data_IF_274344539263
#
_entry.id   IF_274344539263
#
_cell.length_a   1.000
_cell.length_b   1.000
_cell.length_c   1.000
_cell.angle_alpha   90.00
_cell.angle_beta   90.00
_cell.angle_gamma   90.00
#
_symmetry.space_group_name_H-M   'P 1'
#
loop_
_entity.id
_entity.type
_entity.pdbx_description
1 polymer ?
#
# COMPACT_ATOMS: atom_id res chain seq x y z
N UNK A 1 -36.86 6.86 -36.87
CA UNK A 1 -36.00 7.81 -36.45
C UNK A 1 -35.97 8.43 -35.36
N UNK A 2 -37.25 8.63 -34.52
CA UNK A 2 -37.09 9.00 -33.12
C UNK A 2 -36.61 7.81 -31.71
N UNK A 3 -36.81 5.90 -32.20
CA UNK A 3 -36.31 5.76 -31.53
C UNK A 3 -34.81 5.12 -31.75
N UNK A 4 -34.18 5.70 -33.07
CA UNK A 4 -32.93 5.01 -33.49
C UNK A 4 -32.02 6.30 -32.65
N UNK A 5 -32.74 7.36 -32.55
CA UNK A 5 -31.92 8.52 -31.93
C UNK A 5 -31.89 8.44 -30.22
N UNK A 6 -32.91 8.17 -30.06
CA UNK A 6 -33.32 7.31 -28.15
C UNK A 6 -31.82 6.79 -27.98
N UNK A 7 -31.46 5.47 -28.72
CA UNK A 7 -30.76 4.12 -28.51
C UNK A 7 -29.26 5.06 -28.61
N UNK A 8 -29.16 6.09 -29.58
CA UNK A 8 -28.23 6.55 -29.79
C UNK A 8 -27.55 7.18 -28.39
N UNK A 9 -28.82 8.15 -28.37
CA UNK A 9 -28.15 9.38 -27.23
C UNK A 9 -28.14 8.10 -25.68
N UNK A 10 -28.78 7.23 -25.59
CA UNK A 10 -28.26 6.34 -24.26
C UNK A 10 -27.00 5.47 -24.87
N UNK A 11 -26.41 4.93 -25.74
CA UNK A 11 -24.78 4.56 -26.27
C UNK A 11 -23.85 5.70 -25.47
N UNK A 12 -23.72 6.84 -26.50
CA UNK A 12 -22.89 7.95 -25.94
C UNK A 12 -23.36 8.64 -24.31
N UNK A 13 -23.77 7.79 -23.95
CA UNK A 13 -24.32 8.57 -22.33
C UNK A 13 -23.74 7.08 -21.65
N UNK A 14 -23.50 6.52 -22.40
CA UNK A 14 -23.29 4.58 -21.27
C UNK A 14 -21.50 5.01 -21.64
N UNK A 15 -20.93 5.60 -22.85
CA UNK A 15 -19.45 5.57 -23.48
C UNK A 15 -19.46 6.67 -22.30
N UNK A 16 -19.48 8.10 -21.82
CA UNK A 16 -19.09 9.04 -21.28
C UNK A 16 -19.25 8.69 -19.97
N UNK A 17 -19.85 7.48 -19.31
CA UNK A 17 -19.98 7.03 -18.28
C UNK A 17 -18.23 6.32 -17.80
N UNK A 18 -18.87 5.15 -19.24
CA UNK A 18 -17.25 4.15 -18.76
C UNK A 18 -16.09 5.09 -19.11
N UNK A 19 -16.17 6.06 -19.66
CA UNK A 19 -14.71 6.75 -19.54
C UNK A 19 -14.45 7.73 -18.05
N UNK A 20 -15.71 8.02 -17.62
CA UNK A 20 -15.74 8.70 -16.05
C UNK A 20 -14.81 7.74 -15.14
N UNK A 21 -15.84 6.54 -15.21
CA UNK A 21 -15.29 5.44 -14.83
C UNK A 21 -13.45 4.80 -14.42
N UNK A 22 -13.17 5.28 -15.85
CA UNK A 22 -12.03 4.65 -16.02
C UNK A 22 -10.72 5.80 -15.38
N UNK A 23 -10.92 7.27 -15.63
CA UNK A 23 -10.66 8.32 -14.91
C UNK A 23 -10.55 8.26 -13.53
N UNK A 24 -11.58 7.83 -12.63
CA UNK A 24 -11.75 7.13 -11.46
C UNK A 24 -10.57 6.18 -10.90
N UNK A 25 -10.63 5.11 -11.60
CA UNK A 25 -9.68 4.28 -11.73
C UNK A 25 -8.33 4.20 -11.69
N UNK A 26 -8.03 5.62 -12.60
CA UNK A 26 -6.68 6.07 -13.17
C UNK A 26 -6.32 6.56 -11.75
N UNK A 27 -7.09 7.52 -11.53
CA UNK A 27 -6.60 8.82 -10.48
C UNK A 27 -6.07 7.63 -9.23
N UNK A 28 -7.23 6.42 -8.62
CA UNK A 28 -6.94 5.53 -7.23
C UNK A 28 -5.68 4.68 -7.79
N UNK A 29 -5.41 4.58 -8.89
CA UNK A 29 -4.03 3.90 -9.17
C UNK A 29 -2.96 5.04 -8.62
N UNK A 30 -2.85 5.91 -9.10
CA UNK A 30 -1.90 7.16 -8.93
C UNK A 30 -2.03 7.06 -7.54
N UNK A 31 -2.70 7.70 -6.59
CA UNK A 31 -3.22 7.93 -5.29
C UNK A 31 -2.48 6.87 -4.61
N UNK A 32 -2.73 4.98 -5.16
CA UNK A 32 -2.07 3.73 -4.57
C UNK A 32 -0.54 4.31 -4.86
N UNK A 33 -0.08 4.40 -5.81
CA UNK A 33 1.50 4.78 -6.06
C UNK A 33 1.80 5.76 -5.59
N UNK A 34 1.62 6.88 -5.03
CA UNK A 34 1.84 7.75 -4.57
C UNK A 34 2.00 7.56 -3.03
N UNK A 35 1.19 6.48 -2.69
CA UNK A 35 1.49 6.25 -1.30
C UNK A 35 2.62 5.36 -1.47
N UNK A 36 2.77 4.23 -2.19
CA UNK A 36 3.97 3.81 -2.14
C UNK A 36 5.19 4.14 -1.85
N UNK A 37 5.67 5.28 -3.20
CA UNK A 37 6.83 6.11 -3.43
C UNK A 37 6.81 6.99 -1.96
N UNK A 38 5.67 7.37 -1.04
CA UNK A 38 6.01 7.69 -0.27
C UNK A 38 6.19 7.18 0.92
N UNK A 39 5.74 5.84 1.17
CA UNK A 39 6.61 4.68 2.24
C UNK A 39 8.07 4.32 2.11
N UNK A 40 8.62 4.16 0.49
CA UNK A 40 9.55 4.04 0.66
C UNK A 40 11.31 5.22 0.51
N UNK A 41 10.23 6.62 0.48
CA UNK A 41 11.08 7.76 0.66
C UNK A 41 11.22 7.91 2.46
N UNK A 42 10.17 7.05 2.98
CA UNK A 42 10.01 7.34 4.69
C UNK A 42 11.30 6.46 5.13
N UNK A 43 11.22 5.32 4.41
CA UNK A 43 11.99 4.03 4.44
C UNK A 43 13.65 4.80 4.65
N UNK A 44 14.14 5.27 3.42
CA UNK A 44 15.27 5.84 3.09
C UNK A 44 15.47 7.40 3.92
N UNK A 45 14.63 7.99 4.61
CA UNK A 45 14.53 9.12 5.38
C UNK A 45 14.95 8.23 6.85
N UNK A 46 14.47 7.44 7.30
CA UNK A 46 14.80 6.61 8.47
C UNK A 46 15.47 5.54 8.86
N UNK A 47 16.26 5.30 7.37
CA UNK A 47 17.69 4.67 7.84
C UNK A 47 18.58 5.65 7.64
N UNK A 48 18.67 6.71 7.17
CA UNK A 48 19.48 7.37 7.20
C UNK A 48 19.90 7.90 8.86
N UNK A 49 21.47 7.89 9.12
CA UNK A 49 22.15 8.06 10.12
C UNK A 49 21.60 9.65 10.74
N UNK A 50 21.33 10.71 10.04
CA UNK A 50 21.10 12.03 10.52
C UNK A 50 19.28 12.09 10.54
N UNK A 51 18.95 11.54 10.57
CA UNK A 51 16.88 11.38 10.87
C UNK A 51 17.44 11.15 12.14
N UNK A 52 16.42 12.45 12.88
CA UNK A 52 16.41 12.44 14.39
C UNK A 52 17.39 12.76 15.21
N UNK A 53 18.73 13.02 14.83
CA UNK A 53 20.20 13.44 15.79
C UNK A 53 19.67 13.86 16.77
N UNK A 54 19.01 15.23 16.74
CA UNK A 54 18.99 15.84 17.88
C UNK A 54 17.79 15.16 18.80
N UNK A 55 17.27 14.21 18.68
CA UNK A 55 15.87 13.60 19.16
C UNK A 55 14.92 14.41 19.57
N UNK A 56 14.47 15.22 18.87
CA UNK A 56 13.43 15.88 18.49
C UNK A 56 12.07 15.37 18.36
N UNK A 57 12.20 14.01 17.50
CA UNK A 57 10.88 13.48 17.27
C UNK A 57 10.72 11.97 18.07
N UNK A 58 9.45 12.09 18.89
CA UNK A 58 9.36 10.79 19.17
C UNK A 58 8.87 9.20 18.31
N UNK A 59 8.78 9.47 17.72
CA UNK A 59 8.34 8.51 16.49
C UNK A 59 8.49 8.83 14.70
N UNK A 60 8.90 8.24 13.63
CA UNK A 60 8.63 8.47 12.25
C UNK A 60 7.24 9.17 12.24
N UNK A 61 6.22 8.45 13.01
CA UNK A 61 4.81 8.35 12.88
C UNK A 61 4.31 9.60 13.64
N UNK A 62 5.15 10.61 14.47
CA UNK A 62 5.23 11.81 14.91
C UNK A 62 5.39 12.76 13.75
N UNK A 63 6.53 12.26 13.59
CA UNK A 63 7.16 13.79 12.16
C UNK A 63 5.92 13.35 11.16
N UNK A 64 5.70 12.37 10.94
CA UNK A 64 4.75 12.88 9.78
C UNK A 64 3.38 12.95 9.92
N UNK A 65 3.14 12.85 11.14
CA UNK A 65 1.56 13.93 11.67
C UNK A 65 2.15 15.43 11.07
N UNK A 66 3.09 16.05 12.44
CA UNK A 66 3.73 17.25 12.69
C UNK A 66 4.03 17.85 11.42
N UNK A 67 4.58 16.86 10.35
CA UNK A 67 5.33 17.60 8.79
C UNK A 67 4.56 17.63 8.03
N UNK A 68 3.59 16.45 7.65
CA UNK A 68 3.16 16.19 6.74
C UNK A 68 1.32 16.07 6.55
N UNK A 69 0.79 16.54 7.62
CA UNK A 69 -0.56 16.65 8.24
C UNK A 69 -1.53 15.42 8.13
N UNK A 70 -0.62 14.20 8.29
CA UNK A 70 -1.67 13.29 8.25
C UNK A 70 -2.34 12.92 9.62
N UNK A 71 -3.16 12.24 9.45
CA UNK A 71 -3.80 11.78 10.31
C UNK A 71 -3.06 10.51 11.58
N UNK A 72 -3.48 10.24 12.17
CA UNK A 72 -2.81 9.32 13.14
C UNK A 72 -2.67 7.70 12.41
N UNK A 73 -3.69 7.26 12.20
CA UNK A 73 -3.91 6.35 11.42
C UNK A 73 -3.06 6.27 9.92
N UNK A 74 -3.04 7.22 9.30
CA UNK A 74 -2.51 6.94 8.14
C UNK A 74 -0.49 7.27 8.65
N UNK A 75 -0.26 7.93 9.03
CA UNK A 75 0.93 8.10 9.74
C UNK A 75 2.03 6.67 10.37
N UNK A 76 0.74 5.25 10.82
CA UNK A 76 0.98 4.77 11.33
C UNK A 76 1.05 3.82 10.16
N UNK A 77 0.38 3.41 9.10
CA UNK A 77 0.12 2.85 8.10
C UNK A 77 1.64 2.90 7.14
N UNK A 78 1.48 4.14 6.87
CA UNK A 78 2.83 4.63 5.81
C UNK A 78 4.49 4.14 6.76
N UNK A 79 4.24 4.51 8.26
CA UNK A 79 5.74 4.47 8.87
C UNK A 79 5.70 2.85 9.15
N UNK A 80 4.62 1.65 8.79
CA UNK A 80 4.65 -0.04 9.15
C UNK A 80 5.12 -0.37 7.70
N UNK A 81 4.76 0.34 6.56
CA UNK A 81 5.20 -0.28 4.96
C UNK A 81 6.74 0.62 5.09
N UNK A 82 7.02 1.55 5.37
CA UNK A 82 8.72 1.98 5.36
C UNK A 82 9.47 0.97 6.23
N UNK A 83 9.08 0.48 7.78
CA UNK A 83 9.60 -0.28 8.01
C UNK A 83 9.98 -1.70 7.33
N UNK A 84 8.81 -2.37 6.75
CA UNK A 84 9.12 -3.32 5.77
C UNK A 84 9.66 -3.16 4.73
N UNK A 85 10.33 -1.73 3.86
CA UNK A 85 10.62 -1.67 3.17
C UNK A 85 12.29 -1.75 3.45
N UNK A 86 12.37 -1.22 4.41
CA UNK A 86 13.94 -0.92 4.94
C UNK A 86 14.17 -2.71 5.51
N UNK A 87 13.44 -3.58 5.42
CA UNK A 87 13.61 -4.67 6.16
C UNK A 87 13.91 -5.23 4.60
N UNK A 88 14.12 -4.66 3.63
CA UNK A 88 13.32 -6.02 2.30
C UNK A 88 12.46 -6.88 2.25
N UNK A 89 11.28 -6.78 3.19
CA UNK A 89 10.45 -7.76 3.61
C UNK A 89 9.39 -8.20 2.61
N UNK A 90 8.90 -7.44 1.62
CA UNK A 90 8.06 -7.65 0.66
C UNK A 90 8.14 -7.20 -0.77
N UNK A 91 9.15 -7.47 -1.40
CA UNK A 91 9.66 -6.95 -2.71
C UNK A 91 8.27 -6.80 -3.28
N UNK A 92 7.84 -7.82 -3.71
CA UNK A 92 6.87 -8.22 -4.44
C UNK A 92 5.48 -7.11 -4.53
N UNK A 93 5.51 -7.26 -3.12
CA UNK A 93 3.95 -6.51 -2.58
C UNK A 93 4.21 -5.14 -3.12
N UNK A 94 5.72 -4.58 -2.68
CA UNK A 94 5.98 -3.18 -2.84
C UNK A 94 5.84 -2.84 -4.18
N UNK A 95 6.01 -3.42 -5.37
CA UNK A 95 6.30 -3.59 -6.44
C UNK A 95 5.02 -3.50 -7.42
N UNK A 96 3.72 -4.41 -6.53
CA UNK A 96 2.14 -4.27 -6.87
C UNK A 96 1.72 -2.76 -6.58
N UNK A 97 2.15 -2.36 -5.20
CA UNK A 97 2.26 -1.01 -4.83
C UNK A 97 2.23 0.56 -5.95
N UNK A 98 3.56 0.43 -6.21
CA UNK A 98 4.35 1.29 -7.04
C UNK A 98 3.68 1.18 -8.18
N UNK A 99 2.99 0.07 -8.91
CA UNK A 99 2.10 0.10 -10.00
C UNK A 99 0.98 0.55 -9.84
N UNK A 100 0.60 0.89 -8.87
CA UNK A 100 -0.90 1.22 -7.92
C UNK A 100 -1.96 0.26 -7.72
N UNK A 101 -1.48 -0.89 -8.25
CA UNK A 101 -2.32 -2.18 -8.16
C UNK A 101 -3.08 -2.58 -6.78
N UNK A 102 -2.12 -2.15 -5.78
CA UNK A 102 -2.93 -2.37 -4.32
C UNK A 102 -2.69 -1.21 -3.09
N UNK A 103 -3.81 -0.83 -2.78
CA UNK A 103 -3.68 0.72 -1.76
C UNK A 103 -2.60 0.26 -0.41
N UNK A 104 -2.10 1.10 0.22
CA UNK A 104 -1.22 1.50 0.92
C UNK A 104 -1.84 0.47 2.34
N UNK A 105 -3.23 0.55 2.60
CA UNK A 105 -3.65 0.08 3.29
C UNK A 105 -3.45 -1.53 3.31
N UNK A 106 -3.82 -2.35 1.94
CA UNK A 106 -3.42 -3.44 1.70
C UNK A 106 -2.08 -4.15 2.28
N UNK A 107 -0.93 -2.78 1.32
CA UNK A 107 0.50 -3.10 1.80
C UNK A 107 0.85 -2.96 3.46
N UNK A 108 0.40 -2.44 3.96
CA UNK A 108 0.47 -2.18 5.51
C UNK A 108 -0.54 -3.25 6.44
N UNK A 109 -1.43 -4.34 5.55
CA UNK A 109 -1.75 -5.67 5.68
C UNK A 109 -0.68 -6.73 5.46
N UNK A 110 -0.09 -6.27 4.58
CA UNK A 110 0.80 -7.43 4.12
C UNK A 110 2.24 -7.43 5.16
N UNK A 111 2.50 -5.89 5.56
CA UNK A 111 4.06 -5.59 6.19
C UNK A 111 3.99 -6.24 7.41
N UNK A 112 2.53 -6.42 8.28
CA UNK A 112 2.24 -7.16 9.60
C UNK A 112 3.31 -8.67 9.71
N UNK A 113 3.14 -8.99 8.22
CA UNK A 113 3.14 -10.08 8.24
C UNK A 113 4.18 -11.10 7.64
N UNK A 114 4.51 -9.96 6.45
CA UNK A 114 5.37 -10.30 5.14
C UNK A 114 6.75 -10.96 6.36
N UNK A 115 7.61 -11.89 5.36
CA UNK A 115 8.71 -12.22 5.11
C UNK A 115 9.17 -12.97 4.56
N UNK A 116 10.57 -12.98 4.02
CA UNK A 116 10.75 -13.43 2.61
C UNK A 116 10.45 -14.75 2.02
N UNK A 117 9.93 -15.59 3.23
CA UNK A 117 9.40 -17.10 2.67
C UNK A 117 7.81 -16.54 2.61
N UNK A 118 6.98 -15.90 3.14
CA UNK A 118 5.58 -15.86 2.65
C UNK A 118 5.36 -14.49 1.38
N UNK A 119 6.65 -13.74 1.25
CA UNK A 119 5.84 -12.61 0.49
C UNK A 119 4.86 -12.75 -0.82
N UNK A 120 5.68 -13.42 -1.77
CA UNK A 120 4.72 -13.74 -3.11
C UNK A 120 3.86 -14.44 -2.57
N UNK A 121 3.27 -14.94 -1.68
CA UNK A 121 2.01 -15.32 -1.32
C UNK A 121 1.23 -14.42 -1.51
N UNK A 122 1.44 -13.74 0.11
CA UNK A 122 0.77 -12.26 0.44
C UNK A 122 0.10 -11.49 -1.26
N UNK A 123 1.39 -11.53 -2.02
CA UNK A 123 1.31 -10.17 -3.30
C UNK A 123 0.15 -11.12 -4.07
N UNK A 124 0.09 -12.72 -4.19
CA UNK A 124 -0.94 -13.26 -5.18
C UNK A 124 -2.54 -13.37 -4.01
N UNK A 125 -2.63 -12.72 -3.05
CA UNK A 125 -3.48 -12.59 -2.43
C UNK A 125 -4.02 -10.91 -2.33
N UNK A 126 -3.53 -10.19 -2.56
CA UNK A 126 -3.23 -8.98 -2.60
C UNK A 126 -4.37 -8.15 -3.76
N UNK A 127 -3.59 -8.88 -4.65
CA UNK A 127 -4.36 -8.94 -6.34
C UNK A 127 -5.70 -9.23 -6.59
N UNK A 128 -6.16 -10.18 -5.56
CA UNK A 128 -7.47 -10.83 -5.76
C UNK A 128 -8.04 -11.14 -5.16
N UNK A 129 -7.92 -10.46 -3.50
CA UNK A 129 -9.05 -10.29 -2.80
C UNK A 129 -9.22 -9.00 -2.19
N UNK A 130 -10.63 -8.73 -1.96
CA UNK A 130 -10.35 -7.06 -1.10
C UNK A 130 -10.02 -7.42 0.35
N UNK A 131 -9.51 -6.23 0.81
CA UNK A 131 -8.86 -5.77 2.14
C UNK A 131 -9.55 -6.56 2.93
N UNK A 132 -10.81 -6.91 3.41
CA UNK A 132 -11.23 -7.59 4.18
C UNK A 132 -11.01 -9.00 4.43
N UNK A 133 -10.96 -9.86 2.90
CA UNK A 133 -10.97 -10.82 2.58
C UNK A 133 -9.26 -11.34 2.88
N UNK A 134 -8.39 -10.28 2.48
CA UNK A 134 -6.73 -10.37 2.71
C UNK A 134 -6.90 -9.94 4.01
N UNK A 135 -7.03 -9.25 5.07
CA UNK A 135 -6.93 -9.18 6.03
C UNK A 135 -7.06 -10.49 6.72
N UNK A 136 -7.95 -11.44 6.82
CA UNK A 136 -8.37 -12.79 7.16
C UNK A 136 -7.45 -13.23 6.81
N UNK A 137 -7.43 -13.25 5.60
CA UNK A 137 -6.21 -14.94 4.94
C UNK A 137 -4.72 -14.41 5.76
N UNK A 138 -4.33 -13.22 5.74
CA UNK A 138 -3.13 -12.28 6.37
C UNK A 138 -3.02 -12.75 7.48
N UNK A 139 -3.92 -13.27 9.05
CA UNK A 139 -4.19 -13.19 10.15
C UNK A 139 -3.81 -15.03 10.43
N UNK A 140 -3.77 -15.68 9.07
CA UNK A 140 -2.70 -16.96 9.22
C UNK A 140 -1.28 -17.51 9.32
N UNK A 141 -1.12 -15.98 8.66
CA UNK A 141 0.56 -15.98 8.76
C UNK A 141 0.76 -15.21 10.02
N UNK A 142 2.06 -16.02 10.27
CA UNK A 142 2.50 -15.07 11.11
C UNK A 142 4.32 -14.72 10.70
N UNK A 143 4.72 -13.11 11.07
CA UNK A 143 6.19 -12.93 10.69
C UNK A 143 6.87 -13.52 11.90
N UNK A 144 7.31 -14.65 11.12
CA UNK A 144 8.70 -15.42 11.48
C UNK A 144 9.85 -14.63 12.24
N UNK A 145 10.41 -14.82 13.32
CA UNK A 145 11.80 -13.82 13.75
C UNK A 145 12.60 -14.73 12.79
N UNK A 146 13.77 -13.80 12.33
CA UNK A 146 15.04 -14.60 12.10
C UNK A 146 15.63 -15.26 13.09
N UNK A 147 15.89 -16.26 12.81
CA UNK A 147 16.12 -17.78 14.48
C UNK A 147 17.18 -17.28 15.12
N UNK A 148 16.51 -17.89 16.09
CA UNK A 148 17.30 -18.27 17.23
C UNK A 148 16.89 -19.74 17.01
N UNK A 149 17.38 -20.62 16.46
CA UNK A 149 18.00 -22.34 16.22
C UNK A 149 18.30 -22.47 15.11
N UNK A 150 19.96 -22.29 15.25
CA UNK A 150 20.73 -22.94 14.44
C UNK A 150 22.12 -23.43 15.62
N UNK A 151 21.83 -24.35 16.56
CA UNK A 151 22.45 -25.29 17.39
C UNK A 151 22.30 -26.49 17.78
N UNK A 152 21.91 -27.25 16.44
CA UNK A 152 22.76 -28.85 16.60
C UNK A 152 22.84 -29.74 15.85
#
# INVERSE_FOLDING_TARGET
AAEVARIAAINAWHDEYDELEAEVRTLAGEINAAHARLATKVATMTSDPRYNLAGDWRSVTHWLIVNCGMTRYMAQLVAQVAESVTDNAMPTVMGLAHDGAISLGMAALAARVACPENEQALAGIATTATTTQAARAFGWYRKLKPGIDDQT
#
